data_IF_879742297148
#
_entry.id   IF_879742297148
#
_cell.length_a   1.000
_cell.length_b   1.000
_cell.length_c   1.000
_cell.angle_alpha   90.00
_cell.angle_beta   90.00
_cell.angle_gamma   90.00
#
_symmetry.space_group_name_H-M   'P 1'
#
loop_
_entity.id
_entity.type
_entity.pdbx_description
1 polymer ?
#
# COMPACT_ATOMS: atom_id res chain seq x y z
N UNK A 1 58.28 -3.15 27.35
CA UNK A 1 58.55 -2.43 28.80
C UNK A 1 57.40 -1.33 29.40
N UNK A 2 57.30 -1.35 30.57
CA UNK A 2 56.45 -0.77 31.22
C UNK A 2 57.33 0.78 30.97
N UNK A 3 56.65 2.04 30.79
CA UNK A 3 57.17 3.42 30.78
C UNK A 3 57.17 3.71 31.67
N UNK A 4 58.23 5.06 31.27
CA UNK A 4 58.08 6.42 32.69
C UNK A 4 57.30 6.99 32.62
N UNK A 5 56.17 7.65 33.76
CA UNK A 5 55.45 8.58 33.45
C UNK A 5 55.70 9.55 34.26
N UNK A 6 55.77 10.93 33.84
CA UNK A 6 55.96 12.06 34.62
C UNK A 6 54.90 12.58 34.81
N UNK A 7 54.16 13.27 36.04
CA UNK A 7 53.11 14.16 36.57
C UNK A 7 53.59 15.49 37.05
N UNK A 8 52.58 16.16 36.76
CA UNK A 8 52.85 17.45 37.02
C UNK A 8 51.40 17.56 37.87
N UNK A 9 51.67 17.46 39.31
CA UNK A 9 50.52 18.15 40.38
C UNK A 9 50.24 19.73 40.27
N UNK A 10 49.37 19.80 40.02
CA UNK A 10 48.59 21.59 39.81
C UNK A 10 48.56 22.26 40.87
N UNK A 11 48.31 21.14 42.13
CA UNK A 11 47.90 22.14 43.49
C UNK A 11 49.58 22.11 44.23
N UNK A 12 50.37 21.67 43.48
CA UNK A 12 51.70 22.09 43.85
C UNK A 12 52.85 22.56 42.90
N UNK A 13 52.81 22.47 42.17
CA UNK A 13 53.15 23.02 40.99
C UNK A 13 53.72 24.75 41.47
N UNK A 14 54.51 24.97 41.53
CA UNK A 14 54.95 26.59 41.56
C UNK A 14 55.60 27.00 40.65
N UNK A 15 54.72 27.55 39.45
CA UNK A 15 55.73 28.27 38.25
C UNK A 15 56.44 29.76 38.94
N UNK A 16 57.45 30.40 38.60
CA UNK A 16 57.73 31.70 38.53
C UNK A 16 57.08 32.81 37.62
N UNK A 17 57.08 33.82 38.08
CA UNK A 17 56.33 34.96 37.66
C UNK A 17 56.89 35.19 35.55
N UNK A 18 55.75 35.12 34.96
CA UNK A 18 55.96 35.46 33.77
C UNK A 18 57.05 36.37 33.22
N UNK A 19 58.20 36.35 32.57
CA UNK A 19 59.08 37.48 31.92
C UNK A 19 58.87 38.18 30.99
N UNK A 20 58.73 39.42 30.44
CA UNK A 20 59.07 39.63 29.45
C UNK A 20 60.07 39.86 28.34
N UNK A 21 60.06 39.59 27.20
CA UNK A 21 61.09 39.60 26.33
C UNK A 21 61.53 41.09 25.30
N UNK A 22 62.85 41.63 25.99
CA UNK A 22 62.96 42.98 25.47
C UNK A 22 63.64 43.22 23.97
N UNK A 23 63.40 42.05 23.18
CA UNK A 23 63.49 42.28 21.67
C UNK A 23 62.33 41.22 20.97
N UNK A 24 62.16 42.11 19.37
CA UNK A 24 61.09 41.55 18.43
C UNK A 24 62.16 40.44 18.06
N UNK A 25 63.02 40.03 17.91
CA UNK A 25 63.91 38.87 17.71
C UNK A 25 63.44 37.96 18.30
N UNK A 26 62.62 37.86 18.99
CA UNK A 26 62.05 36.67 19.86
C UNK A 26 61.00 36.40 20.47
N UNK A 27 60.27 35.73 20.21
CA UNK A 27 59.05 35.30 21.11
C UNK A 27 58.75 34.50 22.06
N UNK A 28 58.06 34.32 23.12
CA UNK A 28 57.53 33.63 24.17
C UNK A 28 56.99 32.42 23.68
N UNK A 29 57.55 31.05 23.60
CA UNK A 29 56.92 29.27 23.09
C UNK A 29 55.30 29.91 23.91
N UNK A 30 54.69 30.23 24.96
CA UNK A 30 53.89 30.34 25.74
C UNK A 30 52.93 31.40 24.80
N UNK A 31 53.22 32.52 24.13
CA UNK A 31 52.41 32.71 23.39
C UNK A 31 52.12 32.45 22.04
N UNK A 32 52.23 31.11 21.84
CA UNK A 32 51.79 30.35 20.47
C UNK A 32 51.37 29.55 21.01
N UNK A 33 50.77 29.22 22.01
CA UNK A 33 50.03 27.84 22.35
C UNK A 33 48.51 28.15 22.97
N UNK A 34 47.64 27.33 22.39
CA UNK A 34 46.64 27.15 23.06
C UNK A 34 46.11 26.27 24.24
N UNK A 35 45.84 26.41 25.50
CA UNK A 35 45.62 25.56 26.33
C UNK A 35 44.88 26.08 27.39
N UNK A 36 43.73 25.25 28.03
CA UNK A 36 43.25 25.31 29.29
C UNK A 36 43.70 26.53 30.26
N UNK A 37 43.45 27.43 30.79
CA UNK A 37 43.83 28.27 31.90
C UNK A 37 43.85 27.70 33.05
N UNK A 38 42.91 26.53 33.20
CA UNK A 38 42.53 25.27 34.48
C UNK A 38 44.42 24.98 34.40
N UNK A 39 45.12 24.80 33.73
CA UNK A 39 46.81 24.38 33.33
C UNK A 39 47.63 25.16 33.76
N UNK A 40 47.45 26.63 33.22
CA UNK A 40 48.18 28.03 33.05
C UNK A 40 49.77 27.53 34.09
N UNK A 41 49.70 26.98 35.18
CA UNK A 41 50.46 26.85 36.16
C UNK A 41 51.99 25.94 35.47
N UNK A 42 51.18 25.16 35.23
CA UNK A 42 51.94 23.69 34.54
C UNK A 42 52.44 24.32 33.34
N UNK A 43 51.76 24.81 32.52
CA UNK A 43 52.47 25.36 30.77
C UNK A 43 53.64 26.34 31.41
N UNK A 44 53.17 27.30 32.14
CA UNK A 44 54.29 28.52 32.33
C UNK A 44 55.40 27.94 33.33
N UNK A 45 55.39 26.59 34.26
CA UNK A 45 56.63 26.11 34.50
C UNK A 45 57.32 25.64 33.58
N UNK A 46 56.92 24.99 32.31
CA UNK A 46 57.72 23.99 31.39
C UNK A 46 57.97 24.74 30.68
N UNK A 47 57.22 25.48 29.67
CA UNK A 47 57.66 26.92 28.59
C UNK A 47 57.79 28.54 29.09
N UNK A 48 57.91 28.25 30.47
CA UNK A 48 57.68 29.99 30.59
C UNK A 48 58.96 30.50 30.25
N UNK A 49 60.27 30.02 30.21
CA UNK A 49 61.56 30.58 30.39
C UNK A 49 62.09 30.29 28.88
N UNK A 50 61.21 29.52 27.91
CA UNK A 50 61.55 29.57 26.66
C UNK A 50 60.97 30.01 25.65
N UNK A 51 61.66 30.93 24.89
CA UNK A 51 62.09 31.71 23.86
C UNK A 51 62.15 30.92 22.18
N UNK A 52 61.33 31.22 21.25
CA UNK A 52 61.57 30.91 20.03
C UNK A 52 62.42 31.68 19.28
N UNK A 53 63.07 31.54 18.21
CA UNK A 53 64.06 32.77 17.27
C UNK A 53 64.40 32.41 16.10
N UNK A 54 64.28 33.41 15.60
CA UNK A 54 64.51 33.02 14.25
C UNK A 54 65.76 32.29 13.56
N UNK A 55 67.08 33.12 14.35
CA UNK A 55 68.38 32.05 14.11
C UNK A 55 69.02 31.47 15.08
N UNK A 56 70.06 30.95 15.37
CA UNK A 56 70.87 30.17 16.54
C UNK A 56 71.76 31.35 16.74
N UNK A 57 72.23 32.24 15.62
CA UNK A 57 73.35 33.77 16.53
C UNK A 57 72.34 34.62 17.62
N UNK A 58 70.52 34.82 17.20
CA UNK A 58 69.87 35.69 17.70
C UNK A 58 69.75 34.84 19.35
N UNK A 59 69.93 33.72 19.06
CA UNK A 59 69.11 32.25 20.03
C UNK A 59 70.66 32.80 21.35
N UNK A 60 71.73 32.86 20.58
CA UNK A 60 72.99 32.92 21.62
C UNK A 60 73.04 33.93 22.48
N UNK A 61 72.84 35.51 22.31
CA UNK A 61 73.00 36.52 22.26
C UNK A 61 71.44 36.73 23.53
N UNK A 62 70.15 36.43 23.11
CA UNK A 62 69.12 36.17 23.98
C UNK A 62 69.78 35.07 25.08
N UNK A 63 69.85 34.19 25.26
CA UNK A 63 70.22 32.95 25.97
C UNK A 63 71.37 33.59 27.32
N UNK A 64 72.72 34.51 27.17
CA UNK A 64 73.32 35.14 27.73
C UNK A 64 72.71 36.39 27.91
N UNK A 65 72.09 37.01 27.51
CA UNK A 65 71.79 38.91 28.09
C UNK A 65 70.65 37.84 29.08
N UNK A 66 69.09 37.97 28.48
CA UNK A 66 68.39 37.66 29.39
C UNK A 66 67.77 36.75 29.98
N UNK A 67 68.98 35.19 29.97
CA UNK A 67 68.54 34.20 30.45
C UNK A 67 67.72 33.47 29.80
N UNK A 68 67.02 33.09 28.97
CA UNK A 68 65.65 32.26 28.05
C UNK A 68 66.73 30.69 27.36
N UNK A 69 65.64 30.06 27.57
CA UNK A 69 66.32 28.64 26.88
C UNK A 69 65.59 28.90 25.45
N UNK A 70 66.48 29.27 24.33
CA UNK A 70 66.15 29.33 22.84
C UNK A 70 66.13 27.95 21.91
N UNK A 71 65.08 28.19 21.45
CA UNK A 71 64.50 27.30 20.45
C UNK A 71 64.11 28.27 18.54
N UNK A 72 64.84 27.26 17.84
CA UNK A 72 64.73 27.63 16.50
C UNK A 72 63.76 27.06 15.98
N UNK A 73 63.03 27.19 15.00
CA UNK A 73 61.83 26.56 14.07
C UNK A 73 62.65 25.86 13.40
N UNK A 74 63.84 25.35 13.15
CA UNK A 74 64.73 24.48 12.46
C UNK A 74 64.94 22.88 14.00
N UNK A 75 64.81 23.34 15.19
CA UNK A 75 64.61 22.39 16.16
C UNK A 75 65.95 22.41 17.12
N UNK A 76 66.67 23.37 16.73
CA UNK A 76 68.04 23.45 17.44
C UNK A 76 67.71 24.20 18.99
N UNK A 77 68.18 24.21 19.62
CA UNK A 77 67.91 24.68 21.45
C UNK A 77 69.20 24.41 22.22
N UNK A 78 69.02 26.36 22.34
CA UNK A 78 70.25 26.56 23.54
C UNK A 78 69.54 26.72 24.23
N UNK A 79 70.64 26.28 25.35
CA UNK A 79 70.28 26.36 26.79
C UNK A 79 70.79 28.03 27.26
N UNK A 80 70.39 28.45 28.37
CA UNK A 80 71.00 29.58 28.86
C UNK A 80 72.12 29.32 29.82
N UNK A 81 72.45 27.98 29.59
CA UNK A 81 74.02 27.69 30.28
C UNK A 81 74.92 27.50 28.98
N UNK A 82 74.48 27.69 27.87
CA UNK A 82 75.21 27.73 26.35
C UNK A 82 75.38 26.34 25.58
N UNK A 83 75.25 25.63 26.31
CA UNK A 83 74.82 23.73 25.53
C UNK A 83 74.00 24.42 24.42
N UNK A 84 74.39 23.75 23.42
CA UNK A 84 73.76 23.86 22.18
C UNK A 84 73.48 22.43 21.27
N UNK A 85 71.99 22.29 21.37
CA UNK A 85 71.58 20.84 20.83
C UNK A 85 71.23 20.90 19.33
N UNK A 86 71.28 20.45 18.33
CA UNK A 86 71.06 20.52 16.79
C UNK A 86 71.38 19.15 16.61
N UNK A 87 70.43 19.09 15.25
CA UNK A 87 70.22 17.79 14.37
C UNK A 87 69.49 17.76 13.78
N UNK A 88 69.33 16.61 12.52
CA UNK A 88 68.34 16.20 11.67
C UNK A 88 67.19 15.55 12.57
N UNK A 89 66.19 16.71 12.09
CA UNK A 89 65.11 16.27 12.47
C UNK A 89 64.17 15.77 11.25
N UNK A 90 63.53 14.64 11.18
CA UNK A 90 62.14 14.16 10.32
C UNK A 90 61.21 14.50 10.61
N UNK A 91 60.83 15.74 9.83
CA UNK A 91 59.53 16.57 9.79
C UNK A 91 58.41 15.42 9.57
N UNK A 92 58.51 14.61 8.91
CA UNK A 92 57.80 13.28 8.32
C UNK A 92 57.22 12.76 9.99
N UNK A 93 57.91 12.67 11.22
CA UNK A 93 57.31 12.27 12.16
C UNK A 93 56.88 12.73 13.22
N UNK A 94 56.31 13.94 12.60
CA UNK A 94 56.00 14.67 13.84
C UNK A 94 55.28 14.24 14.47
N UNK A 95 55.71 14.03 15.78
CA UNK A 95 54.29 13.35 16.81
C UNK A 95 53.23 13.95 17.26
N UNK A 96 53.38 15.78 17.14
CA UNK A 96 52.31 16.54 16.84
C UNK A 96 51.42 16.36 16.17
N UNK A 97 52.08 16.13 14.50
CA UNK A 97 50.49 15.84 13.85
C UNK A 97 50.17 14.37 13.93
N UNK A 98 50.77 13.37 13.99
CA UNK A 98 50.43 12.41 14.17
C UNK A 98 49.15 12.12 15.66
N UNK A 99 49.35 13.09 16.78
CA UNK A 99 48.56 13.37 17.66
C UNK A 99 46.96 13.46 17.01
N UNK A 100 47.00 14.52 16.18
CA UNK A 100 46.53 15.48 15.50
C UNK A 100 45.28 14.84 14.63
N UNK A 101 46.58 13.81 14.10
CA UNK A 101 46.13 12.97 13.17
C UNK A 101 45.00 11.72 13.67
N UNK A 102 45.17 11.44 14.89
CA UNK A 102 44.58 10.19 15.62
C UNK A 102 43.50 11.19 16.40
N UNK A 103 43.12 12.46 16.36
CA UNK A 103 42.56 12.99 17.51
C UNK A 103 41.00 13.42 16.27
N UNK A 104 41.47 13.39 14.96
CA UNK A 104 40.73 14.13 13.49
C UNK A 104 39.97 12.34 13.12
N UNK A 105 40.91 11.42 13.07
CA UNK A 105 40.49 9.99 13.14
C UNK A 105 39.47 9.75 14.17
N UNK A 106 39.76 9.75 15.24
CA UNK A 106 38.29 9.78 16.55
C UNK A 106 37.20 10.47 16.23
N UNK A 107 37.14 11.93 16.15
CA UNK A 107 36.38 12.58 15.69
C UNK A 107 35.35 11.94 14.84
N UNK A 108 36.12 11.78 13.44
CA UNK A 108 34.98 10.90 12.13
C UNK A 108 34.31 9.30 12.59
N UNK A 109 35.48 8.98 13.88
CA UNK A 109 34.88 7.45 13.99
C UNK A 109 33.61 7.71 14.91
N UNK A 110 33.40 9.05 15.79
CA UNK A 110 32.60 9.06 16.78
C UNK A 110 31.19 9.37 15.98
N UNK A 111 31.34 10.62 14.96
CA UNK A 111 30.46 10.71 14.02
C UNK A 111 29.79 9.52 13.14
N UNK A 112 31.03 8.92 12.51
CA UNK A 112 30.34 7.67 11.79
C UNK A 112 29.38 6.69 12.21
N UNK A 113 29.60 6.38 13.71
CA UNK A 113 29.01 5.62 14.54
C UNK A 113 27.45 5.78 14.93
N UNK A 114 27.62 7.39 15.54
CA UNK A 114 26.84 8.09 15.18
C UNK A 114 25.37 8.00 14.21
N UNK A 115 26.18 7.82 12.64
CA UNK A 115 25.05 8.10 11.85
C UNK A 115 24.65 6.74 11.22
N UNK A 116 25.67 5.42 11.56
CA UNK A 116 24.91 4.33 11.81
C UNK A 116 23.89 3.90 12.85
N UNK A 117 24.44 4.02 13.84
CA UNK A 117 22.83 4.11 15.03
C UNK A 117 21.72 4.51 14.50
N UNK A 118 21.96 5.87 13.96
CA UNK A 118 20.88 6.50 12.75
C UNK A 118 20.05 5.89 12.30
N UNK A 119 21.12 5.37 11.16
CA UNK A 119 20.63 4.69 10.17
C UNK A 119 19.92 3.23 10.56
N UNK A 120 20.54 2.35 11.75
CA UNK A 120 19.91 1.30 12.02
C UNK A 120 18.63 1.55 12.52
N UNK A 121 18.60 2.13 13.60
CA UNK A 121 17.05 3.03 14.25
C UNK A 121 16.22 3.18 12.80
N UNK A 122 16.27 3.77 12.01
CA UNK A 122 15.22 4.32 11.03
C UNK A 122 15.05 2.93 10.15
N UNK A 123 16.22 2.19 9.81
CA UNK A 123 15.73 1.06 9.16
C UNK A 123 14.89 -0.15 10.27
N UNK A 124 15.19 -0.27 11.18
CA UNK A 124 14.56 -0.94 12.25
C UNK A 124 12.63 -0.18 11.93
N UNK A 125 12.77 0.74 12.18
CA UNK A 125 11.43 1.63 12.10
C UNK A 125 10.43 0.90 10.92
N UNK A 126 11.28 1.18 9.76
CA UNK A 126 11.01 0.94 8.19
C UNK A 126 10.60 -0.60 8.31
N UNK A 127 11.52 -1.69 8.75
CA UNK A 127 10.70 -3.29 9.04
C UNK A 127 9.64 -3.47 9.71
N UNK A 128 9.23 -2.66 10.82
CA UNK A 128 8.53 -3.13 11.55
C UNK A 128 7.47 -2.61 11.03
N UNK A 129 7.26 -1.29 10.27
CA UNK A 129 5.97 -0.52 9.38
C UNK A 129 6.21 -1.34 8.22
N UNK A 130 6.27 -2.69 7.27
CA UNK A 130 6.39 -3.11 6.35
C UNK A 130 5.55 -4.47 7.00
N UNK A 131 6.43 -4.93 7.70
CA UNK A 131 5.56 -6.30 8.79
C UNK A 131 4.37 -6.08 9.11
N UNK A 132 3.95 -5.04 9.61
CA UNK A 132 2.61 -4.20 9.37
C UNK A 132 1.74 -4.14 8.61
N UNK A 133 2.18 -3.67 7.06
CA UNK A 133 1.40 -3.67 5.62
C UNK A 133 1.39 -5.20 5.82
N UNK A 134 2.58 -6.21 5.96
CA UNK A 134 2.11 -7.42 5.76
C UNK A 134 0.76 -7.88 6.01
N UNK A 135 0.52 -7.39 7.14
CA UNK A 135 0.00 -8.60 7.86
C UNK A 135 -1.69 -7.76 7.74
N UNK A 136 -1.76 -6.53 7.20
CA UNK A 136 -3.01 -6.26 6.86
C UNK A 136 -3.11 -7.10 5.30
N UNK A 137 -2.35 -6.80 4.58
CA UNK A 137 -2.42 -7.26 3.30
C UNK A 137 -2.94 -8.83 3.49
N UNK A 138 -2.29 -9.18 4.29
CA UNK A 138 -2.92 -10.88 4.57
C UNK A 138 -4.35 -11.33 4.95
N UNK A 139 -4.43 -10.12 5.86
CA UNK A 139 -5.92 -9.56 6.12
C UNK A 139 -7.13 -9.67 5.43
N UNK A 140 -6.50 -8.72 4.02
CA UNK A 140 -7.29 -8.57 3.52
C UNK A 140 -7.63 -9.56 2.48
N UNK A 141 -6.50 -9.70 1.89
CA UNK A 141 -6.33 -11.15 1.03
C UNK A 141 -7.27 -12.31 2.03
N UNK A 142 -7.27 -13.08 2.83
CA UNK A 142 -8.63 -13.74 3.83
C UNK A 142 -9.78 -13.34 3.06
N UNK A 143 -9.99 -11.54 3.96
CA UNK A 143 -11.82 -11.57 3.47
C UNK A 143 -11.66 -11.04 2.18
N UNK A 144 -11.23 -11.09 0.91
CA UNK A 144 -11.42 -10.99 -0.46
C UNK A 144 -12.06 -12.85 -1.09
N UNK A 145 -10.62 -13.32 -0.23
CA UNK A 145 -11.01 -14.65 -0.09
C UNK A 145 -12.90 -15.61 0.50
N UNK A 146 -13.12 -14.69 1.19
CA UNK A 146 -14.39 -14.79 1.99
C UNK A 146 -15.63 -14.65 0.95
N UNK A 147 -15.20 -12.99 0.41
CA UNK A 147 -16.45 -12.57 -0.30
C UNK A 147 -16.27 -13.25 -1.76
N UNK A 148 -15.74 -13.62 -2.41
CA UNK A 148 -15.49 -14.96 -3.61
C UNK A 148 -16.29 -15.93 -2.78
N UNK A 149 -16.19 -16.56 -2.21
CA UNK A 149 -16.75 -17.58 -1.53
C UNK A 149 -18.30 -17.40 -1.64
N UNK A 150 -18.88 -16.26 -0.88
CA UNK A 150 -20.21 -15.89 -1.08
C UNK A 150 -20.89 -15.63 -1.97
N UNK A 151 -19.92 -14.93 -2.81
CA UNK A 151 -20.20 -14.30 -3.99
C UNK A 151 -20.29 -15.92 -5.25
N UNK A 152 -19.95 -16.66 -5.01
CA UNK A 152 -19.80 -17.60 -5.80
C UNK A 152 -21.27 -18.63 -5.00
N UNK A 153 -21.01 -18.54 -4.08
CA UNK A 153 -22.52 -19.75 -3.32
C UNK A 153 -23.56 -18.70 -3.73
N UNK A 154 -24.14 -17.59 -4.11
CA UNK A 154 -24.73 -16.85 -4.25
C UNK A 154 -24.97 -16.35 -5.33
N UNK A 155 -24.41 -17.05 -6.34
CA UNK A 155 -24.46 -16.65 -7.84
C UNK A 155 -25.11 -18.29 -8.08
N UNK A 156 -24.29 -19.63 -7.64
CA UNK A 156 -25.34 -20.73 -8.14
C UNK A 156 -26.60 -20.86 -7.50
N UNK A 157 -26.98 -20.09 -6.04
CA UNK A 157 -28.28 -20.14 -5.42
C UNK A 157 -29.26 -19.06 -7.17
N UNK A 158 -28.42 -18.26 -7.56
CA UNK A 158 -29.43 -17.40 -8.04
C UNK A 158 -29.39 -18.90 -9.42
N UNK A 159 -28.70 -18.88 -10.16
CA UNK A 159 -28.68 -19.83 -11.26
C UNK A 159 -29.59 -20.83 -11.33
N UNK A 160 -29.69 -21.77 -9.94
CA UNK A 160 -30.53 -22.85 -9.45
C UNK A 160 -31.80 -22.20 -9.38
N UNK A 161 -32.54 -21.10 -8.72
CA UNK A 161 -33.96 -20.30 -8.70
C UNK A 161 -34.35 -20.00 -10.63
N UNK A 162 -33.18 -19.57 -10.99
CA UNK A 162 -33.58 -19.05 -12.39
C UNK A 162 -33.87 -20.15 -13.35
N UNK A 163 -33.36 -21.11 -13.24
CA UNK A 163 -33.66 -22.73 -13.85
C UNK A 163 -34.92 -23.36 -13.17
N UNK A 164 -35.10 -23.37 -11.82
CA UNK A 164 -36.57 -23.37 -11.13
C UNK A 164 -38.01 -22.45 -11.83
N UNK A 165 -37.23 -21.59 -12.00
CA UNK A 165 -38.33 -20.17 -12.59
C UNK A 165 -38.92 -20.99 -14.14
N UNK A 166 -37.80 -21.01 -14.33
CA UNK A 166 -38.00 -21.37 -16.20
C UNK A 166 -38.69 -22.35 -16.55
N UNK A 167 -38.37 -23.75 -15.74
CA UNK A 167 -39.22 -24.99 -15.72
C UNK A 167 -40.28 -24.57 -15.00
N UNK A 168 -40.69 -24.31 -14.04
CA UNK A 168 -42.07 -23.70 -13.51
C UNK A 168 -42.89 -22.88 -14.79
N UNK A 169 -42.37 -22.01 -15.40
CA UNK A 169 -42.86 -21.13 -16.86
C UNK A 169 -43.68 -21.65 -17.62
N UNK A 170 -42.26 -22.94 -18.14
CA UNK A 170 -42.81 -23.42 -19.27
C UNK A 170 -43.56 -24.88 -19.35
N UNK A 171 -44.03 -24.91 -17.52
CA UNK A 171 -45.02 -26.39 -17.12
C UNK A 171 -46.48 -25.55 -17.28
N UNK A 172 -46.47 -23.88 -17.13
CA UNK A 172 -47.38 -23.33 -16.78
C UNK A 172 -48.60 -23.09 -17.43
N UNK A 173 -47.73 -23.05 -19.06
CA UNK A 173 -48.62 -22.85 -20.52
C UNK A 173 -49.95 -23.99 -20.82
N UNK A 174 -48.74 -25.11 -20.81
CA UNK A 174 -49.47 -26.59 -20.75
C UNK A 174 -50.64 -26.54 -19.71
N UNK A 175 -50.56 -26.72 -18.88
CA UNK A 175 -51.20 -26.98 -17.50
C UNK A 175 -52.89 -25.44 -17.69
N UNK A 176 -52.29 -24.38 -17.91
CA UNK A 176 -53.31 -23.25 -18.46
C UNK A 176 -53.91 -24.39 -19.94
N UNK A 177 -53.28 -24.64 -20.49
CA UNK A 177 -54.22 -25.32 -21.97
C UNK A 177 -54.99 -26.20 -21.36
N UNK A 178 -54.43 -27.06 -20.62
CA UNK A 178 -55.01 -28.40 -20.07
C UNK A 178 -56.47 -27.99 -19.36
N UNK A 179 -56.57 -27.08 -18.39
CA UNK A 179 -57.33 -26.34 -17.92
C UNK A 179 -58.76 -26.32 -18.82
N UNK A 180 -58.48 -25.64 -19.82
CA UNK A 180 -59.04 -24.74 -20.49
C UNK A 180 -60.04 -25.84 -21.87
N UNK A 181 -58.95 -27.09 -21.79
CA UNK A 181 -59.53 -28.16 -22.73
C UNK A 181 -60.66 -28.92 -21.31
N UNK A 182 -60.20 -29.66 -20.08
CA UNK A 182 -61.37 -29.75 -19.48
C UNK A 182 -62.45 -29.45 -19.06
N UNK A 183 -62.28 -27.68 -18.75
CA UNK A 183 -63.42 -26.80 -18.94
C UNK A 183 -64.52 -27.23 -20.26
N UNK A 184 -64.15 -27.29 -21.27
CA UNK A 184 -64.77 -26.80 -22.72
C UNK A 184 -65.18 -29.07 -22.48
N UNK A 185 -64.54 -29.75 -22.22
CA UNK A 185 -65.35 -31.01 -21.99
C UNK A 185 -66.50 -30.96 -20.86
N UNK A 186 -65.97 -30.94 -19.70
CA UNK A 186 -67.10 -30.83 -18.43
C UNK A 186 -68.50 -30.24 -19.43
N UNK A 187 -68.21 -28.73 -20.31
CA UNK A 187 -69.48 -28.19 -20.95
C UNK A 187 -70.10 -28.95 -22.05
N UNK A 188 -69.32 -29.67 -22.69
CA UNK A 188 -69.68 -30.97 -23.50
C UNK A 188 -70.67 -31.54 -22.68
N UNK A 189 -70.03 -32.26 -21.85
CA UNK A 189 -70.84 -33.15 -20.94
C UNK A 189 -72.23 -32.81 -20.48
N UNK A 190 -71.74 -31.55 -19.84
CA UNK A 190 -73.12 -31.16 -19.53
C UNK A 190 -74.24 -30.30 -20.12
N UNK A 191 -74.12 -30.07 -21.26
CA UNK A 191 -74.70 -30.18 -22.48
C UNK A 191 -75.32 -31.33 -23.55
N UNK A 192 -74.62 -32.28 -23.01
CA UNK A 192 -74.90 -33.26 -23.82
C UNK A 192 -76.22 -33.97 -22.47
N UNK A 193 -75.61 -34.05 -21.28
CA UNK A 193 -76.46 -34.43 -20.15
C UNK A 193 -78.18 -33.81 -19.99
N UNK A 194 -77.97 -32.44 -20.33
CA UNK A 194 -79.09 -31.21 -20.42
C UNK A 194 -79.87 -31.68 -21.84
N UNK A 195 -79.13 -32.13 -22.96
CA UNK A 195 -80.27 -32.39 -24.16
C UNK A 195 -80.62 -33.83 -24.45
N UNK A 196 -79.98 -35.35 -23.86
CA UNK A 196 -80.63 -36.13 -22.88
C UNK A 196 -81.95 -36.23 -21.99
N UNK A 197 -81.49 -35.29 -21.11
CA UNK A 197 -82.65 -34.69 -20.18
C UNK A 197 -83.88 -34.32 -20.31
N UNK A 198 -84.22 -33.63 -21.68
CA UNK A 198 -84.78 -33.00 -22.43
C UNK A 198 -85.46 -34.10 -23.37
N UNK A 199 -84.66 -34.98 -23.63
CA UNK A 199 -85.40 -36.19 -24.44
C UNK A 199 -86.37 -37.52 -23.93
N UNK A 200 -86.08 -37.24 -22.58
CA UNK A 200 -86.37 -37.95 -21.26
C UNK A 200 -88.38 -37.69 -21.32
N UNK A 201 -89.04 -38.47 -22.01
CA UNK A 201 -90.80 -38.29 -22.42
C UNK A 201 -90.89 -37.58 -23.52
N UNK A 202 -90.24 -37.38 -24.14
CA UNK A 202 -90.70 -36.65 -25.71
C UNK A 202 -91.29 -37.73 -26.44
N UNK A 203 -92.11 -38.35 -26.92
CA UNK A 203 -93.10 -38.80 -28.55
C UNK A 203 -92.11 -39.11 -29.62
N UNK A 204 -91.61 -40.59 -29.42
CA UNK A 204 -90.85 -41.11 -31.09
C UNK A 204 -91.83 -40.69 -32.39
N UNK A 205 -91.55 -39.72 -32.66
CA UNK A 205 -92.02 -39.45 -34.38
C UNK A 205 -91.21 -39.95 -35.38
N UNK A 206 -91.97 -40.26 -36.52
CA UNK A 206 -90.86 -40.60 -37.28
C UNK A 206 -90.94 -39.30 -38.28
N UNK A 207 -91.03 -38.31 -38.47
CA UNK A 207 -91.09 -37.20 -39.35
C UNK A 207 -90.99 -35.69 -38.32
N UNK A 208 -90.15 -35.07 -38.44
CA UNK A 208 -90.15 -33.44 -38.21
C UNK A 208 -91.67 -32.82 -38.18
N UNK A 209 -92.33 -32.37 -37.04
CA UNK A 209 -92.99 -31.15 -37.32
C UNK A 209 -93.18 -30.15 -37.50
N UNK A 210 -93.76 -29.23 -37.72
CA UNK A 210 -93.73 -27.49 -38.91
C UNK A 210 -92.91 -26.93 -37.81
N UNK A 211 -92.93 -26.96 -36.67
CA UNK A 211 -92.51 -26.10 -35.44
C UNK A 211 -90.88 -26.43 -35.42
N UNK A 212 -90.34 -27.91 -35.82
CA UNK A 212 -89.61 -28.52 -35.77
C UNK A 212 -88.50 -28.00 -36.93
N UNK A 213 -88.96 -27.73 -37.93
CA UNK A 213 -88.56 -27.65 -39.52
C UNK A 213 -88.25 -26.11 -39.31
N UNK A 214 -88.89 -25.27 -38.35
CA UNK A 214 -88.59 -23.75 -38.73
C UNK A 214 -87.79 -23.56 -37.64
N UNK A 215 -87.46 -24.64 -36.35
CA UNK A 215 -86.28 -23.87 -35.42
C UNK A 215 -85.21 -24.62 -36.43
N UNK A 216 -84.81 -25.76 -37.26
CA UNK A 216 -84.06 -26.18 -37.64
C UNK A 216 -83.23 -25.25 -38.89
N UNK A 217 -84.44 -24.82 -39.43
CA UNK A 217 -83.88 -23.71 -40.40
C UNK A 217 -83.22 -22.10 -39.63
N UNK A 218 -83.85 -21.79 -38.46
CA UNK A 218 -83.17 -20.53 -37.84
C UNK A 218 -82.33 -21.37 -36.88
N UNK A 219 -81.85 -22.66 -36.90
CA UNK A 219 -80.41 -23.14 -36.57
C UNK A 219 -79.61 -23.28 -37.29
N UNK A 220 -79.82 -23.78 -38.28
CA UNK A 220 -78.53 -23.68 -39.75
C UNK A 220 -78.41 -21.92 -40.17
N UNK A 221 -79.20 -21.17 -39.66
CA UNK A 221 -79.01 -19.65 -40.21
C UNK A 221 -77.95 -18.79 -38.96
N UNK A 222 -78.44 -19.29 -37.58
CA UNK A 222 -77.47 -19.25 -36.31
C UNK A 222 -76.20 -19.56 -36.73
N UNK A 223 -76.21 -21.08 -36.95
CA UNK A 223 -74.98 -21.75 -37.04
C UNK A 223 -74.10 -21.03 -37.95
N UNK A 224 -74.70 -20.49 -38.97
CA UNK A 224 -73.83 -19.78 -40.47
C UNK A 224 -73.28 -18.58 -39.49
N UNK A 225 -73.86 -17.84 -38.84
CA UNK A 225 -73.35 -16.76 -38.67
C UNK A 225 -72.38 -16.72 -37.82
N UNK A 226 -72.87 -17.91 -36.31
CA UNK A 226 -71.70 -18.01 -35.34
C UNK A 226 -70.23 -18.83 -36.01
N UNK A 227 -70.83 -19.41 -37.18
CA UNK A 227 -69.15 -20.14 -37.79
C UNK A 227 -68.55 -18.74 -38.58
N UNK A 228 -69.57 -18.04 -39.17
CA UNK A 228 -68.63 -16.76 -39.56
C UNK A 228 -68.08 -15.67 -38.47
N UNK A 229 -68.10 -15.76 -37.13
CA UNK A 229 -67.73 -14.79 -36.17
C UNK A 229 -66.96 -15.89 -35.41
N UNK A 230 -66.75 -16.91 -35.89
CA UNK A 230 -66.08 -18.00 -34.95
C UNK A 230 -64.76 -17.94 -35.85
N UNK A 231 -64.81 -17.68 -37.31
CA UNK A 231 -63.57 -17.27 -37.85
C UNK A 231 -62.76 -16.46 -38.14
N UNK A 232 -63.65 -15.41 -37.80
CA UNK A 232 -63.13 -14.36 -37.85
C UNK A 232 -62.07 -13.74 -36.55
N UNK A 233 -62.89 -14.04 -35.01
CA UNK A 233 -62.07 -13.93 -34.25
C UNK A 233 -60.69 -15.20 -33.90
N UNK A 234 -61.38 -16.32 -34.77
CA UNK A 234 -59.57 -17.24 -34.79
C UNK A 234 -58.58 -16.50 -35.42
N UNK A 235 -59.22 -15.70 -37.06
CA UNK A 235 -58.13 -14.91 -37.75
C UNK A 235 -57.48 -13.90 -36.49
N UNK A 236 -58.42 -13.29 -36.19
CA UNK A 236 -57.53 -12.37 -34.90
C UNK A 236 -56.58 -13.06 -34.20
N UNK A 237 -57.33 -14.51 -33.21
CA UNK A 237 -56.17 -15.09 -32.63
C UNK A 237 -55.23 -15.57 -32.85
N UNK A 238 -55.27 -16.18 -34.42
CA UNK A 238 -53.74 -16.55 -34.59
C UNK A 238 -52.59 -15.51 -35.05
N UNK A 239 -53.36 -14.06 -35.58
CA UNK A 239 -52.55 -12.42 -36.09
C UNK A 239 -52.30 -12.15 -34.39
N UNK A 240 -52.74 -12.42 -33.24
CA UNK A 240 -52.27 -11.58 -31.89
C UNK A 240 -51.27 -12.96 -31.57
N UNK A 241 -51.28 -14.08 -31.96
CA UNK A 241 -50.40 -15.04 -31.20
C UNK A 241 -49.03 -15.38 -32.02
N UNK A 242 -49.59 -14.73 -33.50
CA UNK A 242 -48.28 -14.61 -34.10
C UNK A 242 -47.07 -13.09 -33.87
N UNK A 243 -48.32 -12.40 -33.28
CA UNK A 243 -47.19 -10.99 -32.53
C UNK A 243 -47.23 -11.25 -31.22
N UNK A 244 -47.20 -12.37 -31.07
CA UNK A 244 -46.84 -12.61 -29.46
C UNK A 244 -45.58 -13.22 -29.31
N UNK A 245 -45.23 -14.31 -30.48
CA UNK A 245 -44.46 -14.94 -30.42
C UNK A 245 -43.06 -14.64 -31.00
N UNK A 246 -43.77 -13.63 -32.13
CA UNK A 246 -42.54 -12.50 -32.61
C UNK A 246 -41.68 -11.63 -31.67
N UNK A 247 -42.52 -11.09 -31.00
CA UNK A 247 -41.89 -10.20 -28.81
C UNK A 247 -41.31 -10.83 -28.46
N UNK A 248 -42.02 -12.35 -27.86
CA UNK A 248 -41.36 -13.66 -27.19
C UNK A 248 -40.04 -13.89 -27.63
N UNK A 249 -39.80 -14.30 -28.81
CA UNK A 249 -38.40 -14.08 -29.68
C UNK A 249 -37.53 -13.37 -29.51
N UNK A 250 -37.70 -12.08 -29.77
CA UNK A 250 -37.28 -10.56 -29.89
C UNK A 250 -36.87 -10.90 -27.91
N UNK A 251 -37.52 -10.40 -27.62
CA UNK A 251 -37.33 -10.92 -25.56
C UNK A 251 -35.77 -11.76 -25.57
N UNK A 252 -35.89 -12.78 -25.83
CA UNK A 252 -35.54 -14.23 -25.66
C UNK A 252 -34.18 -13.93 -26.22
N UNK A 253 -33.91 -14.03 -27.61
CA UNK A 253 -33.03 -13.89 -28.27
C UNK A 253 -32.20 -13.19 -28.22
N UNK A 254 -32.56 -11.86 -28.20
CA UNK A 254 -31.85 -10.12 -28.04
C UNK A 254 -31.49 -9.45 -26.86
N UNK A 255 -32.48 -9.19 -26.27
CA UNK A 255 -32.64 -8.57 -24.61
C UNK A 255 -32.13 -9.28 -23.77
N UNK A 256 -32.33 -10.61 -23.40
CA UNK A 256 -32.47 -11.25 -22.30
C UNK A 256 -30.54 -11.08 -22.72
N UNK A 257 -30.42 -11.64 -24.02
CA UNK A 257 -28.72 -11.98 -24.36
C UNK A 257 -28.07 -10.72 -23.85
N UNK A 258 -28.21 -9.61 -24.25
CA UNK A 258 -27.79 -8.67 -24.32
C UNK A 258 -27.50 -8.19 -23.22
N UNK A 259 -28.49 -8.06 -21.72
CA UNK A 259 -28.40 -7.52 -20.62
C UNK A 259 -27.44 -9.13 -19.88
N UNK A 260 -27.66 -10.13 -19.87
CA UNK A 260 -26.47 -11.00 -19.62
C UNK A 260 -25.28 -10.86 -19.79
N UNK A 261 -24.99 -10.66 -20.92
CA UNK A 261 -23.44 -9.73 -21.27
C UNK A 261 -22.84 -8.63 -21.03
N UNK A 262 -23.94 -7.93 -20.93
CA UNK A 262 -23.61 -6.82 -19.93
C UNK A 262 -23.00 -6.92 -18.19
N UNK A 263 -24.34 -7.90 -17.90
CA UNK A 263 -23.81 -8.11 -16.49
C UNK A 263 -22.29 -8.72 -16.32
N UNK A 264 -22.60 -9.30 -17.38
CA UNK A 264 -20.83 -10.17 -17.21
C UNK A 264 -20.10 -9.53 -17.46
N UNK A 265 -19.77 -8.33 -17.89
CA UNK A 265 -18.68 -7.58 -18.37
C UNK A 265 -18.68 -6.06 -17.22
N UNK A 266 -19.69 -6.21 -16.99
CA UNK A 266 -19.80 -5.19 -15.61
C UNK A 266 -19.25 -5.80 -13.96
N UNK A 267 -18.40 -7.19 -13.77
CA UNK A 267 -18.19 -7.64 -12.69
C UNK A 267 -16.75 -8.48 -13.77
N UNK A 268 -15.82 -7.26 -13.20
CA UNK A 268 -14.25 -7.83 -13.87
C UNK A 268 -13.84 -8.21 -12.20
N UNK A 269 -13.20 -9.52 -12.42
CA UNK A 269 -12.88 -9.69 -11.03
C UNK A 269 -11.81 -8.66 -10.51
#
# INVERSE_FOLDING_TARGET
LMGEINFFPINRVVAKPRRELGTEAARLLLDGLYFDPKYEVVFRHIFGNVAVVRSMQAGNRLAKIEGFDCVTFEGDQISRRGEMTGGFLDMKRSRLELYNAVQRMRQQLAELEAVVEKASCVSNEKAANVEKLRLECDVLDREILTLKDKHRTASEKKRFLSQQLQQSMKNREPKIAQCVYLKNRIREVEATAESLNKQIGTPLMSQLSEEEKQMLNQLQENIGEKKLRLDSVNRSRVELESTKLRLENQLTTNLHRKRENLQSVSCPA
#
